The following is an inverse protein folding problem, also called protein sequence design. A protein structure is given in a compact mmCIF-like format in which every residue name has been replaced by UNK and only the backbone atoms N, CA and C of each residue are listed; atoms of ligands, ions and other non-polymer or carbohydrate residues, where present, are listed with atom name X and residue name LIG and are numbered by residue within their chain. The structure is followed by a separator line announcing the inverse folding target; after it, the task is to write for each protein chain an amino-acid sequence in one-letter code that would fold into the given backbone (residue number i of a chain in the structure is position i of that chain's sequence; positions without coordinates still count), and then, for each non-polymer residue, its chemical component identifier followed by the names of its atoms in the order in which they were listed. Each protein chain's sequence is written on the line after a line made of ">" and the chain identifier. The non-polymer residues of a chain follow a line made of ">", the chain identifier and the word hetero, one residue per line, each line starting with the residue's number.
data_IF_604377492208
#
_entry.id   IF_604377492208
#
_cell.length_a   1.000
_cell.length_b   1.000
_cell.length_c   1.000
_cell.angle_alpha   90.00
_cell.angle_beta   90.00
_cell.angle_gamma   90.00
#
_symmetry.space_group_name_H-M   'P 1'
#
loop_
_entity.id
_entity.type
_entity.pdbx_description
1 polymer ?
#
# COMPACT_ATOMS: atom_id res chain seq x y z
N UNK A 1 -11.19 16.96 -4.37
CA UNK A 1 -11.97 16.46 -3.04
C UNK A 1 -11.27 15.00 -2.60
N UNK A 2 -11.45 14.85 -1.16
CA UNK A 2 -10.45 14.14 -0.80
C UNK A 2 -11.16 12.98 -0.08
N UNK A 3 -11.13 11.83 -0.90
CA UNK A 3 -11.57 10.51 -0.82
C UNK A 3 -10.15 9.44 0.68
N UNK A 4 -10.41 9.73 1.60
CA UNK A 4 -10.26 9.65 3.43
C UNK A 4 -11.04 8.90 4.24
N UNK A 5 -10.60 7.12 4.19
CA UNK A 5 -10.94 6.44 4.68
C UNK A 5 -10.60 6.26 6.10
N UNK A 6 -9.45 6.78 6.31
CA UNK A 6 -8.68 6.64 7.60
C UNK A 6 -8.79 6.81 8.93
N UNK A 7 -10.05 7.79 9.01
CA UNK A 7 -11.04 8.38 9.66
C UNK A 7 -12.35 8.63 9.18
N UNK A 8 -13.04 8.35 10.68
CA UNK A 8 -14.43 8.48 10.61
C UNK A 8 -15.13 9.66 9.69
N UNK A 9 -14.53 10.98 10.59
CA UNK A 9 -14.60 12.33 9.89
C UNK A 9 -14.21 12.37 8.52
N UNK A 10 -13.53 12.09 8.17
CA UNK A 10 -12.97 12.21 6.77
C UNK A 10 -13.90 11.14 6.21
N UNK A 11 -13.84 9.81 5.86
CA UNK A 11 -14.92 9.19 5.34
C UNK A 11 -16.86 9.86 4.81
N UNK A 12 -16.98 10.61 6.36
CA UNK A 12 -18.67 11.67 6.34
C UNK A 12 -18.71 12.53 5.67
N UNK A 13 -17.29 13.25 5.92
CA UNK A 13 -16.83 14.43 4.98
C UNK A 13 -16.66 14.31 3.00
N UNK A 14 -15.88 13.21 2.96
CA UNK A 14 -16.36 12.84 1.42
C UNK A 14 -17.56 12.38 0.90
N UNK A 15 -18.49 11.66 1.42
CA UNK A 15 -19.77 11.59 1.06
C UNK A 15 -20.78 12.89 1.05
N UNK A 16 -20.33 13.57 2.33
CA UNK A 16 -21.46 14.90 2.04
C UNK A 16 -20.91 15.72 1.10
N UNK A 17 -19.30 16.24 0.86
CA UNK A 17 -19.13 16.96 -0.17
C UNK A 17 -19.49 16.29 -1.63
N UNK A 18 -19.21 15.02 -1.56
CA UNK A 18 -19.59 14.07 -2.89
C UNK A 18 -21.16 13.94 -3.08
N UNK A 19 -21.64 13.60 -2.63
CA UNK A 19 -23.23 13.10 -3.00
C UNK A 19 -24.14 14.02 -2.51
N UNK A 20 -23.55 14.79 -1.14
CA UNK A 20 -24.61 15.92 -0.84
C UNK A 20 -25.68 15.46 -0.17
N UNK A 21 -25.17 14.31 0.53
CA UNK A 21 -26.05 13.74 1.83
C UNK A 21 -25.31 14.39 2.65
N UNK A 22 -26.66 14.91 4.06
CA UNK A 22 -26.11 15.13 5.44
C UNK A 22 -25.22 13.99 6.16
N UNK A 23 -24.81 14.24 6.92
CA UNK A 23 -24.56 13.43 7.49
C UNK A 23 -24.97 12.44 8.64
N UNK A 24 -26.30 13.41 9.75
CA UNK A 24 -27.44 12.57 10.01
C UNK A 24 -27.96 11.62 9.30
N UNK A 25 -28.16 12.04 7.98
CA UNK A 25 -28.96 11.19 6.89
C UNK A 25 -27.90 10.07 6.49
N UNK A 26 -27.06 9.98 6.36
CA UNK A 26 -26.30 8.85 6.25
C UNK A 26 -25.45 7.79 7.29
N UNK A 27 -25.63 8.71 7.89
CA UNK A 27 -26.11 7.57 9.75
C UNK A 27 -27.40 6.51 9.75
N UNK A 28 -27.94 7.44 9.77
CA UNK A 28 -29.80 6.88 9.87
C UNK A 28 -29.43 5.73 8.73
N UNK A 29 -29.36 6.04 7.67
CA UNK A 29 -29.11 4.72 6.63
C UNK A 29 -28.39 4.14 7.15
N UNK A 30 -27.37 4.02 7.46
CA UNK A 30 -26.38 3.06 8.40
C UNK A 30 -27.14 2.12 9.47
N UNK A 31 -27.50 2.92 10.43
CA UNK A 31 -28.03 2.36 11.81
C UNK A 31 -29.52 1.21 10.93
N UNK A 32 -30.42 2.04 9.78
CA UNK A 32 -31.49 1.46 9.22
C UNK A 32 -31.17 -0.29 8.57
N UNK A 33 -29.86 0.06 7.80
CA UNK A 33 -29.20 -0.84 7.16
C UNK A 33 -27.77 -1.85 7.94
N UNK A 34 -28.04 -1.97 9.01
CA UNK A 34 -26.86 -2.38 9.68
C UNK A 34 -26.66 -3.60 9.81
N UNK A 35 -27.11 -4.76 8.87
CA UNK A 35 -26.35 -5.66 8.76
C UNK A 35 -26.13 -5.95 7.56
N UNK A 36 -26.65 -5.08 6.09
CA UNK A 36 -25.93 -5.47 4.73
C UNK A 36 -26.64 -3.68 4.22
N UNK A 37 -25.56 -3.47 3.53
CA UNK A 37 -25.13 -1.97 3.12
C UNK A 37 -25.12 -1.92 1.61
N UNK A 38 -26.41 -1.97 0.87
CA UNK A 38 -27.15 -2.05 -0.35
C UNK A 38 -26.91 -0.38 -1.33
N UNK A 39 -25.87 -0.97 -1.96
CA UNK A 39 -25.88 0.87 -2.59
C UNK A 39 -26.75 0.95 -3.32
N UNK A 40 -27.49 0.33 -4.30
CA UNK A 40 -28.70 0.53 -4.99
C UNK A 40 -29.67 1.53 -4.38
N UNK A 41 -30.08 1.10 -2.94
CA UNK A 41 -30.97 1.11 -2.20
C UNK A 41 -30.31 2.74 -1.69
N UNK A 42 -28.91 3.02 -1.36
CA UNK A 42 -29.21 4.17 -0.80
C UNK A 42 -28.85 5.12 -2.18
N UNK A 43 -28.43 5.08 -3.01
CA UNK A 43 -28.47 5.72 -4.61
C UNK A 43 -30.68 5.86 -4.39
N UNK A 44 -31.12 5.15 -4.51
CA UNK A 44 -32.54 5.27 -4.89
C UNK A 44 -33.47 6.27 -3.57
N UNK A 45 -32.65 6.11 -2.36
CA UNK A 45 -33.25 7.32 -1.11
C UNK A 45 -32.70 8.27 -1.21
N UNK A 46 -31.50 8.61 -1.59
CA UNK A 46 -31.40 9.80 -1.97
C UNK A 46 -31.06 10.92 -3.43
N UNK A 47 -31.61 9.95 -4.25
CA UNK A 47 -32.17 10.22 -5.43
C UNK A 47 -30.43 10.61 -6.16
N UNK A 48 -29.29 9.53 -5.82
CA UNK A 48 -28.00 9.78 -6.16
C UNK A 48 -28.02 8.92 -7.68
N UNK A 49 -27.90 9.92 -8.77
CA UNK A 49 -27.11 9.49 -10.39
C UNK A 49 -25.80 9.05 -10.02
N UNK A 50 -25.50 7.67 -10.27
CA UNK A 50 -23.82 7.32 -10.48
C UNK A 50 -23.29 8.16 -11.40
N UNK A 51 -23.83 8.36 -12.64
CA UNK A 51 -23.22 9.12 -13.78
C UNK A 51 -22.74 10.62 -13.88
N UNK A 52 -23.65 11.22 -12.35
CA UNK A 52 -23.58 12.64 -12.91
C UNK A 52 -22.70 12.92 -11.48
N UNK A 53 -21.67 11.97 -10.95
CA UNK A 53 -21.01 11.74 -9.70
C UNK A 53 -19.81 12.87 -10.73
N UNK A 54 -19.35 13.44 -10.42
CA UNK A 54 -17.66 14.29 -10.45
C UNK A 54 -16.73 13.13 -10.14
N UNK A 55 -15.53 12.43 -10.52
CA UNK A 55 -14.46 12.06 -9.95
C UNK A 55 -13.31 12.96 -10.15
N UNK A 56 -13.10 14.08 -11.06
CA UNK A 56 -12.02 14.10 -11.60
C UNK A 56 -11.00 15.13 -10.98
N UNK A 57 -11.28 15.65 -9.91
CA UNK A 57 -11.04 16.11 -9.10
C UNK A 57 -10.99 15.23 -7.70
N UNK A 58 -10.92 13.82 -7.50
CA UNK A 58 -11.04 13.27 -6.39
C UNK A 58 -9.28 12.62 -6.50
N UNK A 59 -9.05 12.73 -4.94
CA UNK A 59 -7.72 12.23 -4.44
C UNK A 59 -7.76 11.31 -3.50
N UNK A 60 -6.66 10.29 -3.32
CA UNK A 60 -7.01 9.51 -2.76
C UNK A 60 -5.88 8.91 -1.58
N UNK A 61 -6.58 9.37 -0.14
CA UNK A 61 -5.19 9.58 0.87
C UNK A 61 -4.89 8.43 1.49
N UNK A 62 -4.12 7.78 1.31
CA UNK A 62 -3.42 6.68 1.92
C UNK A 62 -1.89 6.75 2.97
N UNK A 63 -2.17 5.64 3.63
CA UNK A 63 -0.86 5.44 4.62
C UNK A 63 0.33 5.06 4.43
N UNK A 64 1.57 4.94 4.23
CA UNK A 64 2.35 3.67 4.12
C UNK A 64 3.29 3.74 5.20
N UNK A 65 3.50 2.83 6.00
CA UNK A 65 4.49 2.62 6.82
C UNK A 65 5.61 1.93 6.85
N UNK A 66 6.86 3.17 6.77
CA UNK A 66 8.29 2.56 6.89
C UNK A 66 9.34 2.61 8.18
N UNK A 67 10.19 2.22 7.62
CA UNK A 67 11.64 2.38 8.64
C UNK A 67 12.64 3.05 7.89
N UNK A 68 13.14 3.76 8.53
CA UNK A 68 14.38 4.55 8.09
C UNK A 68 15.66 4.47 9.17
N UNK A 69 16.77 4.86 8.38
CA UNK A 69 17.93 5.42 9.67
C UNK A 69 18.13 6.46 9.58
N UNK A 70 17.88 7.74 8.60
CA UNK A 70 18.31 8.61 8.19
C UNK A 70 17.40 9.73 8.32
N UNK A 71 16.01 9.67 9.24
CA UNK A 71 15.70 10.38 9.42
C UNK A 71 14.89 11.11 8.14
N UNK A 72 13.88 10.47 7.48
CA UNK A 72 13.19 10.79 6.39
C UNK A 72 13.99 11.87 5.52
N UNK A 73 15.74 11.91 5.84
CA UNK A 73 15.99 12.52 4.29
C UNK A 73 16.26 12.08 2.99
N UNK A 74 16.36 10.82 2.99
CA UNK A 74 16.25 9.72 1.41
C UNK A 74 15.08 10.42 0.72
N UNK A 75 13.68 10.28 2.15
CA UNK A 75 12.59 9.96 1.58
C UNK A 75 11.95 11.69 0.88
N UNK A 76 12.31 12.85 1.91
CA UNK A 76 12.39 13.94 1.32
C UNK A 76 12.86 14.45 0.20
N UNK A 77 14.26 13.95 -0.09
CA UNK A 77 15.10 13.78 -1.45
C UNK A 77 14.34 13.06 -2.64
N UNK A 78 13.76 12.15 -2.43
CA UNK A 78 13.48 11.17 -3.78
C UNK A 78 11.92 10.78 -3.92
N UNK A 79 11.38 10.88 -2.78
CA UNK A 79 10.03 10.85 -2.29
C UNK A 79 10.01 9.32 -1.99
N UNK A 80 8.69 8.51 -1.57
CA UNK A 80 8.43 6.69 -1.29
C UNK A 80 8.19 6.09 -2.97
N UNK A 81 9.26 5.01 -2.60
CA UNK A 81 9.79 4.23 -3.34
C UNK A 81 9.73 3.21 -3.75
N UNK A 82 8.97 2.79 -4.46
CA UNK A 82 9.18 1.37 -4.90
C UNK A 82 10.72 0.24 -4.45
N UNK A 83 10.91 -0.99 -4.30
CA UNK A 83 12.15 -1.97 -3.44
C UNK A 83 13.11 -1.71 -4.79
N UNK A 84 13.07 -2.20 -5.77
CA UNK A 84 13.93 -2.09 -6.66
C UNK A 84 14.22 -0.55 -6.89
N UNK A 85 13.96 0.84 -6.52
CA UNK A 85 14.25 1.72 -6.65
C UNK A 85 14.71 2.66 -5.82
N UNK A 86 13.98 1.70 -3.99
CA UNK A 86 14.87 1.84 -2.77
C UNK A 86 16.51 1.49 -2.96
N UNK A 87 16.70 0.10 -3.50
CA UNK A 87 18.11 -0.69 -4.11
C UNK A 87 19.14 0.10 -4.87
N UNK A 88 18.44 0.81 -6.51
CA UNK A 88 19.27 1.10 -7.11
C UNK A 88 20.16 2.95 -6.71
N UNK A 89 19.13 3.67 -5.68
CA UNK A 89 19.66 4.68 -5.09
C UNK A 89 20.35 4.46 -3.91
N UNK A 90 21.12 5.73 -3.28
CA UNK A 90 22.10 5.62 -2.46
C UNK A 90 20.69 6.00 -0.75
N UNK A 91 20.07 4.94 -0.94
CA UNK A 91 19.04 4.81 0.33
C UNK A 91 19.45 4.32 1.25
N UNK A 92 19.04 4.71 2.59
CA UNK A 92 19.25 4.32 4.07
C UNK A 92 19.98 2.44 3.90
N UNK A 93 18.68 2.16 3.05
CA UNK A 93 18.53 0.54 3.04
C UNK A 93 19.33 -0.05 2.50
N UNK A 94 19.80 0.53 0.88
CA UNK A 94 21.31 0.35 0.14
C UNK A 94 22.57 0.57 0.82
N UNK A 95 22.45 1.32 1.60
CA UNK A 95 23.63 1.70 2.34
C UNK A 95 24.06 0.54 3.19
N UNK A 96 22.77 0.67 4.18
CA UNK A 96 22.76 -0.83 5.29
C UNK A 96 23.11 -1.77 4.58
N UNK A 97 23.01 -2.58 3.45
CA UNK A 97 23.27 -3.61 2.67
C UNK A 97 24.47 -3.71 2.10
N UNK A 98 25.19 -2.27 1.35
CA UNK A 98 26.18 -2.69 0.95
C UNK A 98 27.60 -2.38 1.92
N UNK A 99 27.18 -1.90 3.39
CA UNK A 99 28.29 -1.85 4.77
C UNK A 99 28.37 -3.17 5.24
N UNK A 100 27.25 -4.34 4.75
CA UNK A 100 27.63 -5.77 4.89
C UNK A 100 27.65 -6.55 3.98
N UNK A 101 28.53 -5.69 2.87
CA UNK A 101 29.10 -6.56 1.71
C UNK A 101 28.26 -6.85 0.87
N UNK A 102 27.10 -6.66 0.95
CA UNK A 102 25.64 -7.34 0.14
C UNK A 102 25.33 -5.69 -1.42
N UNK A 103 25.13 -6.15 -2.45
CA UNK A 103 24.93 -5.53 -3.48
C UNK A 103 24.05 -6.23 -4.43
N UNK A 104 23.09 -5.18 -5.12
CA UNK A 104 22.42 -5.52 -5.70
C UNK A 104 22.61 -4.52 -7.17
N UNK A 105 22.95 -5.39 -8.22
CA UNK A 105 22.28 -5.43 -9.53
C UNK A 105 21.33 -5.29 -10.32
N UNK A 106 20.18 -4.63 -9.58
CA UNK A 106 18.72 -4.85 -10.49
C UNK A 106 18.78 -5.16 -12.21
N UNK A 107 19.27 -4.38 -12.82
CA UNK A 107 19.07 -4.61 -14.34
C UNK A 107 20.10 -5.98 -14.97
N UNK A 108 20.77 -6.18 -14.22
CA UNK A 108 21.60 -7.63 -14.09
C UNK A 108 20.95 -8.86 -13.78
N UNK A 109 19.95 -8.50 -12.50
CA UNK A 109 18.88 -9.05 -11.47
C UNK A 109 20.31 -10.10 -10.80
N UNK A 110 20.92 -9.20 -10.49
CA UNK A 110 22.36 -10.18 -9.55
C UNK A 110 22.24 -9.89 -8.15
N UNK A 111 22.41 -10.48 -7.29
CA UNK A 111 22.95 -10.43 -6.13
C UNK A 111 24.41 -10.69 -5.18
N UNK A 112 25.34 -9.65 -5.05
CA UNK A 112 26.21 -10.15 -5.22
C UNK A 112 26.32 -9.88 -2.87
N UNK A 113 27.48 -11.12 -2.51
CA UNK A 113 27.43 -11.44 -0.83
C UNK A 113 29.08 -11.49 -1.21
N UNK A 114 29.70 -10.84 -0.65
CA UNK A 114 31.14 -10.59 -0.63
C UNK A 114 31.86 -11.13 -2.20
N UNK A 115 32.59 -11.93 -2.42
CA UNK A 115 32.91 -12.77 -3.69
C UNK A 115 32.41 -13.03 -4.11
N UNK A 116 31.35 -13.61 -3.70
CA UNK A 116 29.75 -14.51 -4.37
C UNK A 116 28.56 -13.65 -5.02
N UNK A 117 28.42 -14.35 -6.15
CA UNK A 117 27.45 -13.90 -7.14
C UNK A 117 26.33 -14.73 -7.35
N UNK A 118 24.81 -14.25 -6.96
CA UNK A 118 23.94 -15.01 -6.88
C UNK A 118 22.90 -14.79 -8.18
N UNK A 119 22.32 -15.28 -9.08
CA UNK A 119 20.93 -14.89 -9.62
C UNK A 119 19.53 -14.75 -9.13
N UNK A 120 19.26 -13.84 -9.18
CA UNK A 120 17.73 -13.63 -8.45
C UNK A 120 16.82 -13.02 -9.56
N UNK A 121 16.80 -13.66 -10.51
CA UNK A 121 15.51 -13.48 -11.28
C UNK A 121 14.69 -14.40 -11.13
N UNK A 122 13.32 -13.27 -11.33
CA UNK A 122 12.39 -14.56 -10.96
C UNK A 122 11.00 -14.76 -12.09
N UNK A 123 10.47 -15.70 -12.87
CA UNK A 123 9.84 -16.13 -13.79
C UNK A 123 8.59 -16.98 -13.10
N UNK A 124 7.30 -15.93 -13.15
CA UNK A 124 6.01 -16.38 -12.70
C UNK A 124 5.75 -18.12 -13.21
N UNK A 125 5.95 -18.25 -14.51
CA UNK A 125 6.14 -19.43 -14.88
C UNK A 125 6.83 -20.66 -14.64
N UNK A 126 7.53 -20.10 -13.85
CA UNK A 126 8.56 -21.59 -13.25
C UNK A 126 7.75 -21.80 -12.15
N UNK A 127 7.76 -23.88 -12.17
CA UNK A 127 7.00 -24.45 -11.24
C UNK A 127 7.94 -24.12 -10.14
N UNK A 128 8.15 -22.85 -9.73
CA UNK A 128 8.99 -22.87 -8.57
C UNK A 128 8.39 -22.74 -7.45
N UNK A 129 7.32 -22.85 -7.54
CA UNK A 129 6.53 -23.07 -6.42
C UNK A 129 6.59 -24.08 -5.27
N UNK A 130 7.13 -25.04 -6.65
CA UNK A 130 7.44 -26.59 -5.28
C UNK A 130 8.98 -26.51 -4.66
N UNK A 131 9.99 -25.47 -5.22
CA UNK A 131 11.10 -25.48 -4.38
C UNK A 131 10.67 -25.26 -2.95
N UNK A 132 11.74 -26.18 -1.97
CA UNK A 132 11.73 -26.40 -0.76
C UNK A 132 12.16 -25.09 -0.22
N UNK A 133 11.81 -24.04 0.38
CA UNK A 133 12.21 -22.67 0.64
C UNK A 133 13.17 -22.78 1.61
N UNK A 134 13.46 -23.36 2.24
CA UNK A 134 14.96 -23.73 3.10
C UNK A 134 16.16 -24.22 1.93
N UNK A 135 16.44 -24.78 0.85
CA UNK A 135 17.35 -25.01 -0.13
C UNK A 135 17.84 -23.60 -0.28
N UNK A 136 19.16 -23.35 -1.05
CA UNK A 136 19.36 -22.27 -1.84
C UNK A 136 18.88 -21.51 -2.48
N UNK A 137 18.23 -22.46 -3.71
CA UNK A 137 17.07 -22.03 -4.89
C UNK A 137 16.15 -21.16 -4.24
N UNK A 138 15.08 -21.93 -3.35
CA UNK A 138 13.88 -21.39 -2.56
C UNK A 138 14.11 -20.54 -1.97
N UNK A 139 15.33 -19.93 -1.77
CA UNK A 139 15.24 -18.22 -0.64
C UNK A 139 16.18 -17.30 -1.83
N UNK A 140 16.67 -17.72 -2.48
CA UNK A 140 17.30 -16.85 -3.92
C UNK A 140 15.71 -16.28 -5.07
N UNK A 141 14.90 -17.80 -5.04
CA UNK A 141 13.12 -17.20 -5.51
C UNK A 141 12.59 -16.54 -4.94
N UNK A 142 12.70 -16.37 -3.88
CA UNK A 142 12.09 -15.54 -2.49
C UNK A 142 12.16 -14.28 -2.63
N UNK A 143 13.68 -14.05 -2.98
CA UNK A 143 14.50 -12.69 -3.06
C UNK A 143 14.12 -12.27 -4.36
N UNK A 144 14.24 -12.79 -4.96
CA UNK A 144 13.42 -12.61 -6.64
C UNK A 144 12.34 -12.30 -6.99
N UNK A 145 11.34 -13.04 -6.39
CA UNK A 145 9.55 -12.62 -6.19
C UNK A 145 9.67 -11.30 -5.48
N UNK A 146 10.23 -10.91 -4.59
CA UNK A 146 9.87 -9.94 -3.94
C UNK A 146 10.64 -8.38 -4.67
N UNK A 147 12.19 -8.71 -5.74
CA UNK A 147 12.44 -8.06 -6.36
C UNK A 147 11.53 -7.59 -7.53
N UNK A 148 10.99 -8.52 -8.29
CA UNK A 148 10.48 -8.55 -9.43
C UNK A 148 8.94 -8.77 -9.80
N UNK A 149 8.38 -9.07 -8.64
CA UNK A 149 6.84 -9.38 -8.34
C UNK A 149 6.01 -8.60 -7.38
N UNK A 150 6.17 -8.58 -6.55
CA UNK A 150 6.07 -8.10 -5.11
C UNK A 150 6.75 -7.02 -5.03
N UNK A 151 7.33 -6.12 -5.24
CA UNK A 151 8.26 -5.19 -5.30
C UNK A 151 7.72 -3.29 -5.27
N UNK A 152 5.73 -3.47 -5.82
CA UNK A 152 5.01 -2.51 -5.27
C UNK A 152 5.11 -1.80 -4.01
N UNK A 153 5.28 -0.16 -4.29
CA UNK A 153 4.94 0.56 -2.91
C UNK A 153 3.44 0.29 -2.48
N UNK A 154 3.04 -0.83 -1.74
CA UNK A 154 1.71 -0.68 -1.02
C UNK A 154 1.97 -0.08 0.50
N UNK A 155 0.63 0.47 0.64
CA UNK A 155 -0.05 1.59 1.29
C UNK A 155 -1.64 1.00 1.92
N UNK A 156 -2.10 1.89 2.87
CA UNK A 156 -3.62 1.69 3.34
C UNK A 156 -4.56 2.35 3.29
N UNK A 157 -5.47 2.40 2.45
CA UNK A 157 -6.53 3.52 2.57
C UNK A 157 -7.00 3.32 4.26
N UNK A 158 -7.37 2.36 4.56
CA UNK A 158 -7.22 1.95 5.79
C UNK A 158 -6.51 1.05 6.99
N UNK A 159 -6.30 1.50 8.00
CA UNK A 159 -5.19 0.74 8.76
C UNK A 159 -5.76 0.31 10.30
N UNK A 160 -5.71 -0.97 11.03
CA UNK A 160 -6.09 -1.21 11.98
C UNK A 160 -5.29 -0.14 13.70
N UNK A 161 -4.23 -0.15 13.28
CA UNK A 161 -3.50 0.43 14.12
C UNK A 161 -1.82 0.47 13.43
N UNK A 162 -0.91 1.68 13.71
CA UNK A 162 0.18 1.65 13.56
C UNK A 162 1.45 0.25 13.97
N UNK A 163 0.92 -0.43 14.66
CA UNK A 163 1.61 -1.53 15.30
C UNK A 163 0.89 -3.33 14.67
N UNK A 164 -0.34 -3.67 14.80
CA UNK A 164 -0.91 -4.26 14.23
C UNK A 164 -0.92 -4.83 12.89
N UNK A 165 -0.35 -4.02 12.28
CA UNK A 165 0.07 -4.28 10.51
C UNK A 165 0.73 -5.66 10.86
N UNK A 166 0.72 -6.95 9.86
CA UNK A 166 1.36 -8.06 10.04
C UNK A 166 2.80 -7.88 9.70
N UNK A 167 3.92 -9.24 9.73
CA UNK A 167 5.01 -9.13 9.32
C UNK A 167 6.07 -8.15 10.17
N UNK A 168 5.43 -7.19 11.05
CA UNK A 168 6.44 -6.67 11.69
C UNK A 168 7.15 -5.08 10.95
N UNK A 169 6.19 -4.73 10.21
CA UNK A 169 7.04 -3.89 9.08
C UNK A 169 7.57 -2.65 10.08
N UNK A 170 7.07 -2.11 11.11
CA UNK A 170 7.29 -1.17 11.60
C UNK A 170 8.58 -1.36 12.76
N UNK A 171 9.37 -2.63 12.61
CA UNK A 171 10.49 -3.15 13.22
C UNK A 171 11.39 -3.39 11.81
N UNK A 172 11.21 -3.76 10.40
CA UNK A 172 11.94 -3.90 9.53
C UNK A 172 11.05 -4.43 8.36
N UNK A 173 12.38 -4.05 7.31
CA UNK A 173 11.73 -4.47 5.79
C UNK A 173 11.59 -5.81 5.86
N UNK A 174 10.37 -6.62 5.18
CA UNK A 174 10.62 -8.08 5.22
C UNK A 174 11.52 -8.40 4.46
N UNK A 175 11.93 -7.77 3.45
CA UNK A 175 13.28 -7.90 2.43
C UNK A 175 14.70 -8.25 3.18
N UNK A 176 14.73 -7.77 4.24
CA UNK A 176 16.08 -8.07 4.57
C UNK A 176 16.26 -9.69 5.51
N UNK A 177 14.91 -10.24 6.54
CA UNK A 177 14.71 -11.65 6.35
C UNK A 177 15.15 -12.87 5.13
N UNK A 178 14.71 -12.10 3.82
CA UNK A 178 15.14 -12.98 3.04
C UNK A 178 16.32 -12.76 2.47
N UNK A 179 17.18 -11.78 2.62
CA UNK A 179 18.99 -11.36 2.38
C UNK A 179 19.35 -12.19 3.09
N UNK A 180 19.44 -11.78 4.53
CA UNK A 180 19.79 -12.46 5.96
C UNK A 180 19.92 -14.22 5.64
N UNK A 181 18.87 -14.57 5.11
CA UNK A 181 18.70 -15.98 4.99
C UNK A 181 20.44 -16.54 3.84
N UNK A 182 20.76 -15.66 2.99
CA UNK A 182 21.73 -16.34 1.92
C UNK A 182 22.74 -15.83 2.56
N UNK A 183 23.45 -14.57 3.40
CA UNK A 183 24.41 -14.22 3.61
C UNK A 183 24.93 -14.49 5.28
N UNK A 184 23.58 -15.35 5.88
CA UNK A 184 23.75 -16.07 7.34
C UNK A 184 24.20 -15.16 8.05
N UNK A 185 23.78 -13.52 7.73
CA UNK A 185 23.65 -12.26 8.80
C UNK A 185 22.27 -12.56 9.81
N UNK A 186 22.16 -11.05 10.96
CA UNK A 186 21.03 -10.97 11.30
C UNK A 186 20.84 -9.59 11.45
N UNK A 187 20.46 -9.13 10.06
CA UNK A 187 20.28 -7.86 9.32
C UNK A 187 19.21 -7.22 9.60
N UNK A 188 18.08 -8.35 10.19
CA UNK A 188 16.76 -7.37 10.64
C UNK A 188 16.94 -7.21 12.02
N UNK A 189 17.59 -7.62 12.84
CA UNK A 189 18.05 -6.90 14.24
C UNK A 189 18.52 -6.46 14.25
N UNK A 190 19.79 -6.09 13.61
CA UNK A 190 20.52 -4.61 13.13
C UNK A 190 20.12 -3.91 13.09
N UNK A 191 19.19 -3.81 11.75
CA UNK A 191 18.19 -2.80 11.57
C UNK A 191 17.43 -2.50 12.12
N UNK A 192 16.42 -3.15 13.15
CA UNK A 192 15.65 -3.05 14.04
C UNK A 192 15.78 -1.99 15.55
N UNK A 193 16.87 -2.33 15.80
CA UNK A 193 18.02 -1.76 16.66
C UNK A 193 18.70 -0.70 16.43
N UNK A 194 18.74 0.08 15.32
CA UNK A 194 18.58 1.63 14.57
C UNK A 194 17.91 2.36 14.35
N UNK A 195 16.99 2.22 13.40
CA UNK A 195 15.71 2.11 11.91
C UNK A 195 14.83 3.21 13.47
N UNK A 196 14.27 4.20 13.29
CA UNK A 196 12.95 4.50 13.42
C UNK A 196 11.92 4.37 12.45
N UNK A 197 10.86 3.87 13.12
CA UNK A 197 9.68 3.54 12.12
C UNK A 197 8.72 4.67 12.02
N UNK A 198 7.67 4.85 11.21
CA UNK A 198 7.26 6.05 10.27
C UNK A 198 5.63 5.56 9.67
N UNK A 199 4.43 6.20 9.74
CA UNK A 199 3.35 6.32 9.22
C UNK A 199 3.48 7.40 8.07
N UNK A 200 4.01 7.39 6.79
CA UNK A 200 3.82 8.35 5.89
C UNK A 200 2.50 8.45 5.35
N UNK A 201 1.43 9.65 5.62
CA UNK A 201 0.29 9.98 5.07
C UNK A 201 0.29 10.73 3.78
N UNK A 202 -0.22 9.86 2.43
CA UNK A 202 0.38 10.54 1.60
C UNK A 202 -1.31 10.82 0.57
N UNK A 203 -1.19 11.84 -0.56
CA UNK A 203 -2.86 11.99 -1.39
C UNK A 203 -2.07 12.01 -2.73
N UNK A 204 -3.03 11.10 -3.36
CA UNK A 204 -2.61 10.83 -5.37
C UNK A 204 -3.41 10.47 -5.86
N UNK A 205 -3.20 10.83 -7.09
CA UNK A 205 -4.58 10.19 -8.31
C UNK A 205 -4.95 9.04 -8.25
N UNK A 206 -6.02 8.66 -8.65
CA UNK A 206 -6.76 7.75 -8.99
C UNK A 206 -5.33 6.70 -10.40
N UNK A 207 -4.95 7.53 -11.79
CA UNK A 207 -4.11 7.57 -12.75
C UNK A 207 -2.55 6.47 -11.84
N UNK A 208 -2.72 7.18 -10.65
CA UNK A 208 -0.82 6.85 -10.49
C UNK A 208 -1.06 5.22 -9.25
N UNK A 209 -2.37 4.88 -8.91
CA UNK A 209 -2.22 3.51 -8.16
C UNK A 209 -2.85 2.47 -9.22
N UNK A 210 -2.55 1.60 -8.88
CA UNK A 210 -2.71 -0.38 -9.78
C UNK A 210 -3.96 -0.22 -9.43
N UNK A 211 -4.47 -0.82 -10.56
CA UNK A 211 -5.89 -1.33 -11.09
C UNK A 211 -6.73 -2.00 -10.06
N UNK A 212 -5.98 -3.38 -9.20
CA UNK A 212 -6.49 -3.87 -8.77
C UNK A 212 -6.53 -3.41 -7.01
N UNK A 213 -6.26 -2.17 -6.88
CA UNK A 213 -6.70 -1.24 -5.77
C UNK A 213 -8.20 -0.98 -5.93
N UNK A 214 -8.72 -0.69 -7.02
CA UNK A 214 -9.87 -0.59 -6.96
C UNK A 214 -10.98 -1.74 -7.51
N UNK A 215 -10.41 -2.26 -8.71
CA UNK A 215 -10.89 -3.53 -9.35
C UNK A 215 -10.70 -5.24 -8.65
N UNK A 216 -11.32 -5.60 -8.88
CA UNK A 216 -11.31 -7.57 -8.60
C UNK A 216 -10.32 -8.15 -9.91
N UNK A 217 -10.81 -7.48 -10.86
CA UNK A 217 -10.17 -8.10 -12.12
C UNK A 217 -9.74 -7.56 -13.18
N UNK A 218 -9.03 -7.30 -13.81
CA UNK A 218 -7.96 -6.56 -14.96
C UNK A 218 -9.53 -6.04 -16.20
N UNK A 219 -9.88 -7.29 -16.44
CA UNK A 219 -11.36 -6.92 -17.54
C UNK A 219 -12.09 -6.16 -17.20
N UNK A 220 -12.73 -5.79 -15.69
CA UNK A 220 -13.60 -5.16 -14.66
C UNK A 220 -13.05 -3.98 -15.23
N UNK A 221 -11.84 -3.51 -14.73
CA UNK A 221 -11.02 -2.40 -14.53
C UNK A 221 -11.28 -1.71 -16.53
N UNK A 222 -10.68 -2.68 -17.63
CA UNK A 222 -10.66 -2.06 -18.99
C UNK A 222 -11.81 -1.96 -19.27
N UNK A 223 -13.27 -2.52 -18.90
CA UNK A 223 -14.13 -2.34 -19.50
C UNK A 223 -14.75 -0.93 -18.55
N UNK A 224 -14.70 -0.68 -17.34
CA UNK A 224 -15.02 0.66 -17.01
C UNK A 224 -13.94 1.91 -17.16
N UNK A 225 -13.47 1.83 -17.22
CA UNK A 225 -12.00 3.03 -17.14
C UNK A 225 -12.84 4.28 -18.06
N UNK A 226 -13.12 4.11 -19.02
CA UNK A 226 -13.80 4.60 -19.81
C UNK A 226 -14.73 5.78 -19.60
N UNK A 227 -15.71 5.37 -18.15
CA UNK A 227 -16.74 5.68 -18.14
C UNK A 227 -16.62 5.97 -15.88
N UNK A 228 -16.37 4.88 -15.65
CA UNK A 228 -15.81 5.10 -14.19
C UNK A 228 -17.09 4.64 -13.31
N UNK A 229 -17.97 3.68 -13.52
CA UNK A 229 -19.32 3.94 -13.23
C UNK A 229 -18.76 2.76 -12.05
N UNK A 230 -18.36 2.04 -12.00
CA UNK A 230 -17.84 0.57 -11.25
C UNK A 230 -17.09 1.41 -10.11
N UNK A 231 -15.93 2.35 -10.59
CA UNK A 231 -15.33 2.88 -9.94
C UNK A 231 -15.80 3.90 -8.61
N UNK A 232 -17.24 4.84 -9.14
CA UNK A 232 -18.10 5.52 -8.52
C UNK A 232 -19.22 4.89 -7.14
N UNK A 233 -19.14 3.17 -7.94
CA UNK A 233 -19.96 2.39 -6.96
C UNK A 233 -18.59 1.98 -5.39
N UNK A 234 -17.71 1.98 -6.25
CA UNK A 234 -16.49 1.59 -5.51
C UNK A 234 -16.37 2.38 -4.05
N UNK A 235 -16.19 3.79 -4.76
CA UNK A 235 -16.17 4.97 -3.70
C UNK A 235 -17.21 4.82 -2.52
N UNK A 236 -18.60 4.71 -3.00
CA UNK A 236 -19.67 4.27 -2.39
C UNK A 236 -19.42 3.49 -1.27
N UNK A 237 -19.19 2.22 -1.86
CA UNK A 237 -19.63 0.76 -0.96
C UNK A 237 -18.49 0.72 -0.29
N UNK A 238 -17.25 1.35 -0.31
CA UNK A 238 -16.25 1.75 0.27
C UNK A 238 -16.25 2.47 1.77
N UNK A 239 -16.99 3.95 1.37
CA UNK A 239 -16.91 4.79 2.56
C UNK A 239 -18.18 4.05 3.03
N UNK A 240 -19.70 3.88 2.80
CA UNK A 240 -19.88 3.22 3.44
C UNK A 240 -20.25 2.14 4.37
N UNK A 241 -19.45 1.25 3.82
CA UNK A 241 -18.69 0.12 4.83
C UNK A 241 -17.81 0.54 5.75
N UNK A 242 -17.08 1.46 5.55
CA UNK A 242 -16.62 1.82 6.31
C UNK A 242 -16.64 2.61 7.82
N UNK A 243 -17.72 2.91 7.43
CA UNK A 243 -19.11 3.48 8.51
C UNK A 243 -19.79 2.98 9.23
N UNK A 244 -20.21 1.58 8.61
CA UNK A 244 -20.57 0.56 9.08
C UNK A 244 -20.26 0.05 10.01
N UNK A 245 -18.79 -0.71 9.60
CA UNK A 245 -17.68 -1.26 10.91
C UNK A 245 -17.85 -0.24 11.97
N UNK A 246 -17.33 0.66 11.30
CA UNK A 246 -17.26 1.75 13.08
C UNK A 246 -18.59 1.41 13.82
N UNK A 247 -19.75 2.10 13.06
CA UNK A 247 -20.71 2.27 14.09
C UNK A 247 -21.48 1.20 14.90
N UNK A 248 -21.38 -0.02 13.72
CA UNK A 248 -22.45 -1.29 14.12
C UNK A 248 -21.25 -1.86 15.00
N UNK A 249 -19.97 -2.10 14.50
CA UNK A 249 -18.87 -3.62 14.95
C UNK A 249 -17.89 -2.49 16.17
N UNK A 250 -17.65 -1.56 15.93
CA UNK A 250 -16.61 -0.76 16.65
C UNK A 250 -15.13 -1.09 15.59
N UNK A 251 -15.36 -1.46 14.84
CA UNK A 251 -13.96 -2.32 13.78
C UNK A 251 -13.64 -1.08 12.58
N UNK A 252 -12.34 -1.63 12.11
CA UNK A 252 -11.79 -1.18 11.77
C UNK A 252 -11.24 -1.98 10.66
N UNK A 253 -11.60 -2.08 8.76
CA UNK A 253 -10.47 -3.21 8.39
C UNK A 253 -9.56 -2.58 7.50
N UNK A 254 -8.52 -3.51 7.94
CA UNK A 254 -7.54 -2.77 6.66
C UNK A 254 -8.23 -2.75 5.41
N UNK A 255 -7.65 -1.77 4.71
CA UNK A 255 -7.87 -1.43 3.03
C UNK A 255 -6.26 -1.23 2.56
N UNK A 256 -5.88 -1.68 1.18
CA UNK A 256 -4.90 -2.25 1.20
C UNK A 256 -5.05 -1.33 -0.04
N UNK A 257 -3.97 -0.21 -0.67
CA UNK A 257 -3.71 0.38 -1.14
C UNK A 257 -2.48 0.06 -2.23
N UNK A 258 -2.17 -0.55 -3.58
CA UNK A 258 -1.04 -0.27 -4.26
C UNK A 258 -0.61 0.74 -5.50
N UNK A 259 0.62 1.15 -5.33
CA UNK A 259 1.23 1.90 -6.27
C UNK A 259 1.16 1.37 -7.55
N UNK A 260 1.68 2.07 -8.91
CA UNK A 260 2.02 1.84 -9.79
C UNK A 260 3.78 1.43 -10.06
N UNK A 261 4.04 0.38 -10.48
CA UNK A 261 5.20 -0.24 -10.37
C UNK A 261 6.42 1.25 -11.20
N UNK A 262 7.17 1.16 -10.44
CA UNK A 262 8.01 3.05 -10.90
C UNK A 262 7.53 3.95 -10.42
N UNK A 263 6.10 3.97 -9.64
CA UNK A 263 5.76 5.52 -9.63
C UNK A 263 6.47 6.05 -8.18
N UNK A 264 6.64 6.96 -7.90
CA UNK A 264 7.35 7.55 -7.09
C UNK A 264 6.44 8.48 -6.24
N UNK A 265 5.90 8.68 -5.47
CA UNK A 265 5.25 9.47 -4.05
C UNK A 265 6.42 10.91 -4.00
N UNK A 266 6.06 11.69 -4.74
CA UNK A 266 6.59 12.75 -4.19
C UNK A 266 6.52 13.41 -3.07
N UNK A 267 7.66 13.49 -1.96
CA UNK A 267 7.41 14.58 -1.01
C UNK A 267 6.43 15.57 -0.32
N UNK A 268 5.91 16.38 -1.51
CA UNK A 268 5.00 17.46 -1.62
C UNK A 268 3.74 16.92 -1.44
N UNK A 269 3.50 15.29 -1.89
CA UNK A 269 2.00 14.92 -1.67
C UNK A 269 2.01 13.96 -0.21
N UNK A 270 3.10 14.08 0.55
CA UNK A 270 2.57 13.37 2.04
C UNK A 270 2.56 14.67 3.04
N UNK A 271 1.11 14.88 3.18
CA UNK A 271 0.06 15.22 3.95
C UNK A 271 0.56 15.15 5.64
N UNK A 272 1.20 14.10 5.86
CA UNK A 272 1.06 13.73 7.98
C UNK A 272 2.08 12.94 7.61
N UNK A 273 2.76 13.10 9.02
CA UNK A 273 4.09 12.27 9.30
C UNK A 273 4.11 12.29 10.84
N UNK A 274 4.14 10.22 10.83
CA UNK A 274 3.92 10.28 12.11
C UNK A 274 4.89 9.16 12.57
N UNK A 275 5.63 8.99 14.15
CA UNK A 275 6.42 8.28 14.07
C UNK A 275 6.00 7.26 15.13
N UNK A 276 6.43 5.97 14.99
CA UNK A 276 5.72 4.77 15.99
C UNK A 276 6.15 4.62 17.10
N UNK A 277 6.00 4.57 18.19
CA UNK A 277 6.39 4.92 19.57
C UNK A 277 6.16 3.61 20.19
#
# INVERSE_FOLDING_TARGET
>A
MRFDLRNVEGTKKFLHDWVGVDEISIISYIIDNSEDIDIDDFCERYNISLDDLEIDNITYVASHVTTCLDGLETIKKYGIMDLTSVLSYPTPLNIFLQNHGIEFDIDKRIMKVGNKSYDVSYNTNSNKSFLDRRSLEGRLNSIGHKLYYDNQLSAFLTMEGDKEYGGNVHLRPEFLLNVSSICKLNLENEWAKRAKAYVLEFEEKFENFEWFTFYNTKEDYNEDVSKMIEHRRWLLSKSLYRLQNYISYNQRIEDFAYMKPSYIVPWKNIIGIREIV
#
